data_IF_224103091639
#
_entry.id   IF_224103091639
#
_cell.length_a   1.000
_cell.length_b   1.000
_cell.length_c   1.000
_cell.angle_alpha   90.00
_cell.angle_beta   90.00
_cell.angle_gamma   90.00
#
_symmetry.space_group_name_H-M   'P 1'
#
loop_
_entity.id
_entity.type
_entity.pdbx_description
1 polymer ?
#
# COMPACT_ATOMS: atom_id res chain seq x y z
N UNK A 1 -4.50 -20.32 23.36
CA UNK A 1 -5.71 -19.07 23.15
C UNK A 1 -5.15 -18.13 22.15
N UNK A 2 -5.34 -17.92 20.97
CA UNK A 2 -4.95 -16.61 20.28
C UNK A 2 -6.22 -15.34 20.80
N UNK A 3 -5.21 -14.32 21.20
CA UNK A 3 -5.81 -12.70 21.24
C UNK A 3 -6.59 -12.36 20.39
N UNK A 4 -7.06 -11.28 20.18
CA UNK A 4 -8.04 -10.49 19.97
C UNK A 4 -6.88 -9.86 18.49
N UNK A 5 -6.90 -9.83 17.25
CA UNK A 5 -5.97 -9.83 16.40
C UNK A 5 -6.07 -8.04 16.32
N UNK A 6 -4.84 -7.45 16.50
CA UNK A 6 -4.43 -6.05 16.44
C UNK A 6 -4.87 -5.56 14.94
N UNK A 7 -5.63 -4.16 15.00
CA UNK A 7 -5.88 -3.78 13.97
C UNK A 7 -4.89 -2.96 13.53
N UNK A 8 -4.21 -2.27 11.92
CA UNK A 8 -3.66 -1.02 12.08
C UNK A 8 -4.32 -0.20 11.95
N UNK A 9 -3.71 1.14 12.91
CA UNK A 9 -4.71 2.66 13.16
C UNK A 9 -4.14 3.08 11.28
N UNK A 10 -3.25 2.94 10.87
CA UNK A 10 -3.25 3.68 9.40
C UNK A 10 -3.72 2.86 8.60
N UNK A 11 -4.07 1.95 8.48
CA UNK A 11 -4.67 0.82 6.96
C UNK A 11 -6.28 0.36 8.13
N UNK A 12 -6.99 1.45 7.99
CA UNK A 12 -8.27 0.66 8.74
C UNK A 12 -8.97 -1.25 8.03
N UNK A 13 -9.41 -1.90 8.48
CA UNK A 13 -9.63 -2.94 7.66
C UNK A 13 -8.39 -3.96 7.97
N UNK A 14 -7.33 -3.82 8.02
CA UNK A 14 -6.35 -4.31 8.01
C UNK A 14 -5.98 -4.64 9.32
N UNK A 15 -5.59 -6.50 9.47
CA UNK A 15 -5.04 -6.89 10.33
C UNK A 15 -3.29 -5.72 10.56
N UNK A 16 -3.08 -5.75 11.78
CA UNK A 16 -1.46 -5.64 12.12
C UNK A 16 -0.31 -6.75 11.18
N UNK A 17 0.07 -6.21 10.71
CA UNK A 17 1.03 -7.23 9.48
C UNK A 17 2.54 -7.01 10.35
N UNK A 18 2.90 -6.11 11.19
CA UNK A 18 4.04 -5.77 11.88
C UNK A 18 5.26 -5.88 11.02
N UNK A 19 4.83 -4.78 9.87
CA UNK A 19 5.54 -4.21 8.76
C UNK A 19 6.97 -3.48 8.83
N UNK A 20 7.25 -2.80 10.21
CA UNK A 20 8.31 -2.23 10.81
C UNK A 20 8.93 -3.32 11.90
N UNK A 21 10.03 -3.08 11.98
CA UNK A 21 11.53 -4.35 12.39
C UNK A 21 11.21 -4.03 13.67
N UNK A 22 11.25 -5.09 15.13
CA UNK A 22 10.66 -5.16 16.02
C UNK A 22 9.50 -4.56 16.46
N UNK A 23 8.38 -4.05 15.71
CA UNK A 23 7.33 -3.76 15.91
C UNK A 23 6.56 -5.60 16.59
N UNK A 24 5.29 -5.69 17.74
CA UNK A 24 4.50 -6.58 18.14
C UNK A 24 3.50 -6.17 18.56
N UNK A 25 3.47 -4.58 17.81
CA UNK A 25 1.43 -4.12 17.08
C UNK A 25 1.45 -2.88 17.71
N UNK A 26 0.45 -2.29 16.82
CA UNK A 26 0.02 -0.77 16.96
C UNK A 26 0.62 0.38 17.94
N UNK A 27 0.92 -0.43 19.36
CA UNK A 27 1.14 0.25 20.51
C UNK A 27 2.87 0.42 20.50
N UNK A 28 3.60 -0.07 19.82
CA UNK A 28 4.90 0.30 19.88
C UNK A 28 6.31 0.34 18.39
N UNK A 29 4.61 0.54 17.52
CA UNK A 29 4.65 1.10 15.71
C UNK A 29 4.98 2.04 16.31
N UNK A 30 6.60 2.77 15.46
CA UNK A 30 7.23 4.11 16.18
C UNK A 30 6.11 4.87 14.49
N UNK A 31 5.58 4.38 13.32
CA UNK A 31 4.61 4.94 12.31
C UNK A 31 3.95 5.64 13.13
N UNK A 32 2.56 4.64 13.74
CA UNK A 32 1.80 4.90 14.31
C UNK A 32 1.83 5.91 15.41
N UNK A 33 2.72 6.08 16.30
CA UNK A 33 3.61 7.24 17.32
C UNK A 33 3.14 8.41 16.85
N UNK A 34 4.12 8.82 15.49
CA UNK A 34 4.04 9.88 14.71
C UNK A 34 3.05 10.72 14.21
N UNK A 35 2.52 9.46 13.61
CA UNK A 35 1.01 10.08 12.71
C UNK A 35 -0.10 10.33 13.94
N UNK A 36 -0.09 9.16 14.75
CA UNK A 36 -1.40 9.44 16.09
C UNK A 36 -0.94 10.60 16.95
N UNK A 37 0.02 10.81 16.92
CA UNK A 37 0.58 11.70 18.14
C UNK A 37 0.89 13.22 17.61
N UNK A 38 0.20 13.44 16.22
CA UNK A 38 0.08 14.97 15.67
C UNK A 38 -0.56 15.05 15.01
N UNK A 39 -1.87 16.20 15.32
CA UNK A 39 -3.22 16.47 14.89
C UNK A 39 -3.32 16.83 13.45
N UNK A 40 -2.27 17.88 13.05
CA UNK A 40 -2.62 18.13 11.36
C UNK A 40 -2.18 16.33 10.69
N UNK A 41 -1.27 15.43 11.20
CA UNK A 41 -1.07 14.30 10.60
C UNK A 41 -2.64 13.35 10.68
N UNK A 42 -2.97 13.77 11.60
CA UNK A 42 -4.39 12.73 12.21
C UNK A 42 -5.44 12.92 11.29
N UNK A 43 -5.70 14.71 10.88
CA UNK A 43 -6.46 15.49 10.16
C UNK A 43 -6.06 14.95 8.72
N UNK A 44 -5.07 15.22 8.22
CA UNK A 44 -4.96 14.20 6.95
C UNK A 44 -5.24 12.82 6.72
N UNK A 45 -4.73 12.45 7.65
CA UNK A 45 -5.12 10.77 7.54
C UNK A 45 -6.64 10.65 7.16
N UNK A 46 -7.52 11.78 8.42
CA UNK A 46 -9.11 11.59 7.95
C UNK A 46 -9.38 11.79 6.55
N UNK A 47 -8.41 13.25 6.02
CA UNK A 47 -9.05 13.55 4.32
C UNK A 47 -8.82 12.05 3.52
N UNK A 48 -7.44 12.02 3.55
CA UNK A 48 -7.38 10.40 2.54
C UNK A 48 -8.16 9.66 2.82
N UNK A 49 -8.54 9.55 3.78
CA UNK A 49 -9.60 8.04 4.41
C UNK A 49 -10.92 8.28 3.69
N UNK A 50 -11.56 9.83 3.36
CA UNK A 50 -12.44 10.24 2.88
C UNK A 50 -12.11 10.11 1.17
N UNK A 51 -11.21 10.44 0.79
CA UNK A 51 -10.93 10.61 -0.60
C UNK A 51 -11.19 8.77 -0.90
N UNK A 52 -10.45 7.75 -0.01
CA UNK A 52 -9.95 6.39 -0.86
C UNK A 52 -11.10 5.94 -0.79
N UNK A 53 -11.96 6.38 0.15
CA UNK A 53 -13.81 5.64 -0.30
C UNK A 53 -14.43 6.01 -0.99
N UNK A 54 -14.27 7.74 -1.45
CA UNK A 54 -14.76 8.13 -2.70
C UNK A 54 -14.55 7.58 -4.33
N UNK A 55 -13.22 7.03 -3.90
CA UNK A 55 -12.33 6.40 -5.09
C UNK A 55 -13.24 5.21 -5.41
N UNK A 56 -13.09 4.25 -4.26
CA UNK A 56 -13.46 2.92 -4.05
C UNK A 56 -15.03 2.52 -4.04
N UNK A 57 -16.02 3.86 -4.25
CA UNK A 57 -17.40 3.80 -4.34
C UNK A 57 -17.37 4.38 -6.38
N UNK A 58 -16.48 4.64 -6.86
CA UNK A 58 -16.88 5.48 -8.50
C UNK A 58 -16.65 3.96 -8.95
N UNK A 59 -17.74 3.91 -9.86
CA UNK A 59 -17.46 2.47 -10.70
C UNK A 59 -16.18 2.35 -11.44
N UNK A 60 -15.81 0.75 -11.68
CA UNK A 60 -14.63 1.19 -12.34
C UNK A 60 -14.68 1.46 -13.94
N UNK A 61 -14.13 2.64 -14.02
CA UNK A 61 -13.69 2.88 -15.50
C UNK A 61 -12.78 2.15 -16.09
N UNK A 62 -13.66 1.28 -16.83
CA UNK A 62 -12.88 0.43 -17.51
C UNK A 62 -12.29 1.11 -19.11
N UNK A 63 -11.22 1.66 -18.86
CA UNK A 63 -10.37 1.66 -19.80
C UNK A 63 -9.44 1.08 -20.83
N UNK A 64 -10.74 0.82 -21.84
CA UNK A 64 -10.41 -0.22 -23.11
C UNK A 64 -8.42 0.16 -23.41
N UNK A 65 -8.13 -0.88 -23.30
CA UNK A 65 -6.41 -1.28 -23.19
C UNK A 65 -6.65 -1.24 -24.47
N UNK A 66 -5.49 -0.12 -25.41
CA UNK A 66 -5.19 0.23 -26.67
C UNK A 66 -3.93 -0.70 -26.49
N UNK A 67 -3.77 -2.11 -26.91
CA UNK A 67 -2.94 -3.25 -27.24
C UNK A 67 -2.72 -2.75 -28.84
N UNK A 68 -1.76 -1.86 -28.23
CA UNK A 68 -0.32 -1.37 -29.35
C UNK A 68 0.58 -2.25 -29.03
N UNK A 69 0.75 -3.59 -29.76
CA UNK A 69 1.81 -4.65 -29.76
C UNK A 69 2.81 -3.99 -30.33
N UNK A 70 3.69 -3.38 -30.28
CA UNK A 70 4.85 -2.91 -30.75
C UNK A 70 5.86 -3.62 -30.12
N UNK A 71 6.41 -5.45 -30.67
CA UNK A 71 7.00 -6.28 -30.25
C UNK A 71 8.51 -5.76 -30.94
N UNK A 72 8.64 -4.90 -30.43
CA UNK A 72 10.60 -4.68 -30.22
C UNK A 72 11.57 -5.03 -28.65
N UNK A 73 11.23 -6.72 -28.70
CA UNK A 73 12.10 -7.01 -27.42
C UNK A 73 13.52 -6.95 -28.28
N UNK A 74 14.41 -5.92 -28.33
CA UNK A 74 15.65 -6.09 -28.00
C UNK A 74 16.64 -7.06 -27.81
N UNK A 75 17.03 -7.84 -28.62
CA UNK A 75 17.99 -9.18 -28.29
C UNK A 75 19.03 -8.94 -26.94
N UNK A 76 18.88 -9.97 -25.90
CA UNK A 76 19.50 -9.18 -25.17
C UNK A 76 20.85 -9.62 -25.20
N UNK A 77 22.14 -8.54 -25.06
CA UNK A 77 22.67 -8.10 -25.04
C UNK A 77 23.96 -9.59 -24.08
N UNK A 78 23.52 -10.49 -23.48
CA UNK A 78 24.26 -11.56 -22.82
C UNK A 78 24.28 -12.97 -23.28
N UNK A 79 23.64 -13.10 -24.61
CA UNK A 79 23.89 -14.05 -25.75
C UNK A 79 24.93 -13.30 -26.94
N UNK A 80 25.51 -12.71 -26.89
CA UNK A 80 26.57 -11.87 -27.71
C UNK A 80 28.14 -12.92 -27.32
N UNK A 81 28.50 -14.39 -27.03
CA UNK A 81 29.68 -14.29 -26.94
C UNK A 81 29.73 -16.13 -26.37
N UNK A 82 29.02 -17.15 -26.85
CA UNK A 82 29.37 -18.17 -26.79
C UNK A 82 29.76 -18.92 -28.40
N UNK A 83 30.68 -18.40 -28.87
CA UNK A 83 31.49 -19.36 -30.13
C UNK A 83 32.79 -19.93 -29.76
#
# INVERSE_FOLDING_TARGET
>A
MAGPVPKCPLRPGDPCSLCQLYVTGPQDCGLVYLVMGDDALRDELVKSRKAARRKANKPPEVSRLDTTDDDELGTDPRLEGLD
#
